data_IF_704137602464
#
_entry.id   IF_704137602464
#
_cell.length_a   1.000
_cell.length_b   1.000
_cell.length_c   1.000
_cell.angle_alpha   90.00
_cell.angle_beta   90.00
_cell.angle_gamma   90.00
#
_symmetry.space_group_name_H-M   'P 1'
#
loop_
_entity.id
_entity.type
_entity.pdbx_description
1 polymer ?
#
# COMPACT_ATOMS: atom_id res chain seq x y z
N UNK A 1 14.37 6.79 10.91
CA UNK A 1 13.86 5.08 11.13
C UNK A 1 13.35 5.35 12.54
N UNK A 2 13.19 6.38 13.21
CA UNK A 2 11.63 6.18 14.47
C UNK A 2 10.24 6.30 13.96
N UNK A 3 10.11 7.00 12.75
CA UNK A 3 9.09 7.02 12.48
C UNK A 3 8.71 5.95 11.41
N UNK A 4 9.15 5.40 11.15
CA UNK A 4 8.97 3.98 10.41
C UNK A 4 8.77 3.20 11.53
N UNK A 5 9.16 2.61 12.72
CA UNK A 5 8.75 2.18 13.97
C UNK A 5 7.94 2.39 14.48
N UNK A 6 6.99 3.54 14.48
CA UNK A 6 6.08 4.19 14.99
C UNK A 6 4.84 3.63 13.96
N UNK A 7 5.17 3.91 12.72
CA UNK A 7 3.91 3.80 11.78
C UNK A 7 3.99 2.13 12.06
N UNK A 8 4.85 1.45 11.69
CA UNK A 8 4.82 0.01 11.95
C UNK A 8 4.26 -0.64 13.09
N UNK A 9 4.56 -0.50 14.42
CA UNK A 9 3.94 -0.47 15.45
C UNK A 9 2.47 0.22 15.92
N UNK A 10 2.16 1.15 15.28
CA UNK A 10 0.59 1.69 14.91
C UNK A 10 -0.38 0.29 14.00
N UNK A 11 0.62 0.35 12.61
CA UNK A 11 -0.31 -1.06 12.08
C UNK A 11 -0.27 -1.88 12.69
N UNK A 12 0.52 -2.53 13.45
CA UNK A 12 0.69 -3.75 14.73
C UNK A 12 -0.46 -3.36 15.53
N UNK A 13 -0.75 -2.84 16.33
CA UNK A 13 -1.86 -2.13 17.57
C UNK A 13 -3.01 -1.78 16.63
N UNK A 14 -3.38 -1.63 15.65
CA UNK A 14 -4.49 -0.90 15.21
C UNK A 14 -5.13 -2.98 14.65
N UNK A 15 -4.17 -3.34 13.92
CA UNK A 15 -4.59 -4.68 13.63
C UNK A 15 -5.30 -5.88 14.90
N UNK A 16 -3.94 -5.52 15.86
CA UNK A 16 -4.59 -6.36 16.86
C UNK A 16 -6.05 -6.57 17.64
N UNK A 17 -6.20 -4.62 17.59
CA UNK A 17 -7.51 -4.07 18.01
C UNK A 17 -8.52 -4.49 17.21
N UNK A 18 -8.69 -4.52 16.05
CA UNK A 18 -9.57 -5.09 14.95
C UNK A 18 -9.80 -6.68 14.77
N UNK A 19 -8.83 -7.28 15.11
CA UNK A 19 -8.90 -8.81 15.42
C UNK A 19 -9.71 -8.90 16.73
N UNK A 20 -9.58 -8.53 17.52
CA UNK A 20 -10.72 -8.61 18.94
C UNK A 20 -12.05 -7.80 18.97
N UNK A 21 -11.88 -6.62 17.94
CA UNK A 21 -13.53 -6.22 17.72
C UNK A 21 -14.15 -7.00 16.37
N UNK A 22 -13.78 -8.22 15.82
CA UNK A 22 -14.07 -8.92 14.66
C UNK A 22 -14.98 -9.99 15.25
N UNK A 23 -14.92 -10.59 16.73
CA UNK A 23 -15.40 -11.44 17.01
C UNK A 23 -17.06 -10.84 17.21
N UNK A 24 -17.33 -9.38 18.06
CA UNK A 24 -18.51 -8.84 18.15
C UNK A 24 -19.35 -7.91 17.74
N UNK A 25 -19.23 -7.96 16.12
CA UNK A 25 -19.73 -7.29 15.07
C UNK A 25 -20.09 -7.95 14.01
N UNK A 26 -21.61 -7.64 13.94
CA UNK A 26 -22.46 -8.54 12.88
C UNK A 26 -21.90 -8.49 11.60
N UNK A 27 -21.94 -8.99 10.63
CA UNK A 27 -21.87 -9.33 9.22
C UNK A 27 -22.20 -8.29 8.25
N UNK A 28 -23.43 -7.70 8.77
CA UNK A 28 -23.79 -6.43 7.96
C UNK A 28 -23.55 -5.04 8.36
N UNK A 29 -22.52 -4.51 9.66
CA UNK A 29 -22.16 -3.81 9.72
C UNK A 29 -20.75 -4.05 9.20
N UNK A 30 -19.94 -5.20 9.21
CA UNK A 30 -18.71 -5.52 8.65
C UNK A 30 -18.92 -4.90 7.37
N UNK A 31 -19.62 -5.59 6.45
CA UNK A 31 -19.86 -5.14 5.03
C UNK A 31 -20.17 -3.79 4.58
N UNK A 32 -20.95 -3.41 5.66
CA UNK A 32 -21.28 -1.67 5.54
C UNK A 32 -20.28 -0.97 5.33
N UNK A 33 -19.22 -1.40 6.44
CA UNK A 33 -18.11 -0.60 6.68
C UNK A 33 -16.80 -0.74 5.80
N UNK A 34 -16.43 -2.53 5.42
CA UNK A 34 -16.16 -2.80 3.98
C UNK A 34 -16.53 -1.96 2.70
N UNK A 35 -17.78 -1.26 2.49
CA UNK A 35 -18.24 -0.71 1.37
C UNK A 35 -17.56 1.29 1.96
N UNK A 36 -17.64 1.62 2.97
CA UNK A 36 -16.64 2.66 3.11
C UNK A 36 -15.58 2.92 2.80
N UNK A 37 -14.70 1.42 3.62
CA UNK A 37 -13.76 1.87 3.41
C UNK A 37 -12.96 1.91 1.81
N UNK A 38 -13.78 0.74 1.08
CA UNK A 38 -13.71 0.83 -0.43
C UNK A 38 -13.99 2.27 -1.15
N UNK A 39 -15.23 2.72 -0.50
CA UNK A 39 -15.06 4.00 -1.53
C UNK A 39 -14.03 4.97 -0.80
N UNK A 40 -13.77 5.08 0.28
CA UNK A 40 -12.40 5.71 0.82
C UNK A 40 -11.12 5.87 0.54
N UNK A 41 -11.08 4.53 -0.56
CA UNK A 41 -9.90 4.28 -1.05
C UNK A 41 -9.80 4.74 -2.12
N UNK A 42 -11.02 4.52 -2.79
CA UNK A 42 -11.14 4.80 -4.21
C UNK A 42 -11.03 6.78 -4.57
N UNK A 43 -11.28 7.26 -3.56
CA UNK A 43 -11.18 8.75 -3.12
C UNK A 43 -10.06 9.05 -2.94
N UNK A 44 -9.34 8.72 -1.97
CA UNK A 44 -7.62 8.95 -1.87
C UNK A 44 -6.53 8.44 -3.63
N UNK A 45 -7.48 7.65 -4.02
CA UNK A 45 -6.52 7.28 -5.11
C UNK A 45 -6.98 8.25 -6.33
N UNK A 46 -8.52 8.38 -6.41
CA UNK A 46 -8.78 9.49 -7.37
C UNK A 46 -7.58 11.21 -6.74
N UNK A 47 -7.67 11.05 -6.11
CA UNK A 47 -7.02 12.50 -5.25
C UNK A 47 -5.62 12.39 -5.50
N UNK A 48 -4.87 11.19 -5.31
CA UNK A 48 -3.89 10.89 -5.68
C UNK A 48 -2.86 10.97 -7.32
N UNK A 49 -4.01 10.80 -8.33
CA UNK A 49 -4.15 10.41 -9.76
C UNK A 49 -4.03 12.27 -10.07
N UNK A 50 -4.86 13.01 -10.05
CA UNK A 50 -4.29 14.10 -9.47
C UNK A 50 -3.38 15.00 -9.55
N UNK A 51 -2.52 14.40 -8.80
CA UNK A 51 -1.08 15.15 -8.83
C UNK A 51 -0.24 14.81 -9.56
N UNK A 52 -0.30 13.63 -10.15
CA UNK A 52 0.15 13.41 -11.78
C UNK A 52 0.80 14.60 -12.52
N UNK A 53 1.60 14.82 -13.34
CA UNK A 53 2.05 15.93 -14.42
C UNK A 53 2.07 15.50 -15.78
N UNK A 54 2.59 14.30 -15.99
CA UNK A 54 2.58 13.43 -17.22
C UNK A 54 2.25 12.40 -17.08
N UNK A 55 0.48 12.52 -17.89
CA UNK A 55 0.04 11.08 -18.36
C UNK A 55 0.65 10.19 -18.71
N UNK A 56 1.55 10.49 -20.45
CA UNK A 56 2.55 9.86 -20.93
C UNK A 56 3.24 8.49 -19.65
N UNK A 57 4.02 9.08 -19.29
CA UNK A 57 4.70 8.74 -18.02
C UNK A 57 3.59 7.54 -17.20
N UNK A 58 2.66 7.79 -16.78
CA UNK A 58 1.74 7.11 -16.35
C UNK A 58 1.47 6.25 -16.77
N UNK A 59 0.80 6.03 -18.12
CA UNK A 59 0.42 4.98 -19.15
C UNK A 59 1.53 3.89 -19.16
N UNK A 60 2.59 4.54 -19.74
CA UNK A 60 3.95 3.75 -19.71
C UNK A 60 4.33 3.05 -18.86
N UNK A 61 4.47 3.51 -18.06
CA UNK A 61 4.88 3.03 -16.68
C UNK A 61 3.96 1.61 -15.63
N UNK A 62 2.34 2.13 -16.24
CA UNK A 62 1.55 1.09 -15.68
C UNK A 62 1.56 0.03 -17.16
N UNK A 63 1.89 0.20 -17.86
CA UNK A 63 1.63 -0.94 -18.90
C UNK A 63 2.86 -1.80 -19.23
N UNK A 64 4.18 -1.48 -18.68
CA UNK A 64 5.27 -1.98 -18.91
C UNK A 64 5.37 -2.73 -17.29
N UNK A 65 4.53 -2.04 -15.88
CA UNK A 65 4.86 -2.55 -14.45
C UNK A 65 3.97 -3.90 -14.68
N UNK A 66 2.71 -3.82 -15.59
CA UNK A 66 2.06 -4.89 -16.16
C UNK A 66 2.67 -6.20 -16.52
N UNK A 67 3.22 -5.64 -17.70
CA UNK A 67 4.14 -6.80 -18.40
C UNK A 67 5.00 -7.32 -17.36
N UNK A 68 5.79 -6.71 -16.79
CA UNK A 68 6.83 -7.03 -16.03
C UNK A 68 5.95 -7.86 -14.74
N UNK A 69 5.23 -7.43 -14.41
CA UNK A 69 4.79 -8.17 -12.71
C UNK A 69 3.81 -9.51 -13.28
N UNK A 70 3.15 -9.37 -14.67
CA UNK A 70 2.68 -10.79 -14.63
C UNK A 70 3.40 -11.22 -15.42
N UNK A 71 4.59 -11.22 -16.00
CA UNK A 71 5.76 -11.85 -16.34
C UNK A 71 6.67 -12.59 -14.87
N UNK A 72 6.84 -11.74 -14.14
CA UNK A 72 7.39 -12.16 -12.72
C UNK A 72 5.71 -13.17 -11.95
N UNK A 73 4.59 -12.81 -12.17
CA UNK A 73 3.52 -13.28 -11.54
C UNK A 73 3.43 -13.05 -9.60
N UNK A 74 3.58 -11.75 -9.76
CA UNK A 74 3.57 -11.15 -8.58
C UNK A 74 2.61 -11.38 -7.43
N UNK A 75 1.43 -11.21 -7.95
CA UNK A 75 0.35 -11.75 -7.73
C UNK A 75 0.37 -12.94 -6.76
N UNK A 76 0.72 -13.65 -7.57
CA UNK A 76 0.48 -15.09 -7.07
C UNK A 76 1.74 -15.68 -6.27
N UNK A 77 2.49 -14.78 -6.69
CA UNK A 77 3.61 -14.94 -5.00
C UNK A 77 3.31 -14.50 -4.20
N UNK A 78 3.10 -13.63 -4.00
CA UNK A 78 2.43 -13.04 -2.72
C UNK A 78 1.04 -13.77 -2.53
N UNK A 79 0.21 -14.14 -3.10
CA UNK A 79 -1.02 -15.11 -2.22
C UNK A 79 0.01 -16.08 -1.96
N UNK A 80 0.53 -16.89 -2.37
CA UNK A 80 0.94 -18.16 -2.07
C UNK A 80 2.00 -17.44 -0.63
N UNK A 81 2.49 -17.00 -0.63
CA UNK A 81 3.60 -16.26 1.06
C UNK A 81 2.17 -16.12 1.61
N UNK A 82 0.67 -15.43 1.46
CA UNK A 82 -0.09 -15.21 2.55
C UNK A 82 -0.56 -16.25 2.71
N UNK A 83 -0.95 -17.59 1.88
CA UNK A 83 -1.80 -18.75 2.47
C UNK A 83 -0.46 -19.71 3.06
N UNK A 84 0.63 -19.82 2.74
CA UNK A 84 1.67 -20.06 3.82
C UNK A 84 1.66 -19.70 5.30
N UNK A 85 2.15 -18.17 5.01
CA UNK A 85 1.15 -17.96 6.40
C UNK A 85 0.11 -18.25 7.35
N UNK A 86 -0.97 -18.36 5.90
CA UNK A 86 -1.87 -18.71 6.97
C UNK A 86 -2.33 -20.12 7.29
N UNK A 87 -1.79 -21.20 7.02
CA UNK A 87 -1.49 -22.49 7.18
C UNK A 87 -0.86 -22.35 8.72
N UNK A 88 0.36 -21.65 9.00
CA UNK A 88 0.67 -21.64 10.21
C UNK A 88 -0.45 -21.42 11.02
N UNK A 89 -0.76 -20.01 11.19
CA UNK A 89 -2.12 -19.50 11.89
C UNK A 89 -3.71 -20.21 11.57
N UNK A 90 -3.70 -21.38 12.03
CA UNK A 90 -4.53 -22.31 12.11
C UNK A 90 -5.87 -20.98 12.64
N UNK A 91 -6.65 -20.68 11.55
CA UNK A 91 -8.20 -20.20 11.73
C UNK A 91 -9.21 -20.63 10.96
N UNK A 92 -9.59 -21.15 11.74
CA UNK A 92 -10.93 -22.37 11.55
C UNK A 92 -12.09 -21.16 11.32
N UNK A 93 -12.24 -20.28 10.36
CA UNK A 93 -13.39 -19.48 9.43
C UNK A 93 -13.15 -18.73 9.00
N UNK A 94 -13.81 -18.63 7.75
CA UNK A 94 -14.74 -17.78 7.16
C UNK A 94 -13.79 -16.98 5.58
N UNK A 95 -13.86 -17.71 4.56
CA UNK A 95 -14.11 -16.95 3.23
C UNK A 95 -13.00 -15.68 3.08
N UNK A 96 -12.38 -14.94 3.92
CA UNK A 96 -11.12 -13.84 3.34
C UNK A 96 -10.14 -14.85 3.27
N UNK A 97 -9.26 -14.47 2.24
CA UNK A 97 -8.05 -15.03 2.35
C UNK A 97 -7.32 -13.72 3.13
N UNK A 98 -6.01 -14.78 3.85
CA UNK A 98 -5.35 -14.30 4.60
C UNK A 98 -4.43 -13.48 3.51
N UNK A 99 -3.75 -13.83 2.41
CA UNK A 99 -3.17 -13.13 1.23
C UNK A 99 -4.35 -11.59 0.82
N UNK A 100 -5.43 -11.72 0.78
CA UNK A 100 -6.12 -10.50 0.47
C UNK A 100 -5.65 -9.22 1.66
N UNK A 101 -5.97 -9.80 2.97
CA UNK A 101 -5.90 -9.13 3.95
C UNK A 101 -4.70 -8.54 3.71
N UNK A 102 -3.56 -9.34 3.06
CA UNK A 102 -1.92 -8.76 3.48
C UNK A 102 -1.85 -7.88 1.95
N UNK A 103 -2.33 -8.08 0.82
CA UNK A 103 -2.15 -7.43 -0.24
C UNK A 103 -2.76 -5.82 -0.62
N UNK A 104 -3.71 -6.09 0.26
CA UNK A 104 -4.98 -4.80 0.50
C UNK A 104 -4.32 -3.87 1.53
N UNK A 105 -3.91 -4.13 2.54
CA UNK A 105 -3.37 -3.86 3.73
C UNK A 105 -1.97 -2.70 3.12
N UNK A 106 -0.93 -3.90 2.68
CA UNK A 106 0.26 -3.07 2.12
C UNK A 106 0.15 -2.29 1.55
N UNK A 107 -0.36 -2.89 -0.12
CA UNK A 107 -0.82 -1.70 -0.63
C UNK A 107 -1.26 -0.44 -0.33
N UNK A 108 -2.24 -0.36 0.34
CA UNK A 108 -3.18 0.98 0.99
C UNK A 108 -1.95 1.81 1.40
N UNK A 109 -1.27 0.89 2.73
CA UNK A 109 0.07 1.69 3.77
C UNK A 109 1.35 2.39 2.77
N UNK A 110 1.59 1.35 2.02
CA UNK A 110 3.02 1.64 1.01
C UNK A 110 2.78 2.71 -0.28
N UNK A 111 1.70 2.79 -1.19
CA UNK A 111 1.72 3.08 -2.26
C UNK A 111 0.54 4.33 -1.93
N UNK A 112 1.35 5.22 -1.44
CA UNK A 112 1.49 7.25 -1.35
C UNK A 112 2.57 7.95 -1.26
N UNK A 113 2.51 9.21 -1.33
CA UNK A 113 3.43 10.10 -1.40
C UNK A 113 3.51 10.41 0.07
N UNK A 114 2.81 10.46 1.26
CA UNK A 114 3.40 10.88 2.21
C UNK A 114 4.42 9.48 2.76
N UNK A 115 4.54 8.45 2.37
CA UNK A 115 5.30 6.80 2.36
C UNK A 115 6.32 7.47 2.19
N UNK A 116 6.60 7.54 0.52
CA UNK A 116 7.60 7.99 0.02
C UNK A 116 8.71 9.62 0.90
N UNK A 117 7.69 10.60 0.28
CA UNK A 117 8.43 12.06 1.06
C UNK A 117 8.74 11.71 2.23
N UNK A 118 7.63 11.05 3.53
CA UNK A 118 7.80 10.84 4.76
C UNK A 118 9.50 10.51 5.51
N UNK A 119 9.50 8.83 4.35
CA UNK A 119 10.55 7.78 4.66
C UNK A 119 11.52 8.96 4.27
N UNK A 120 11.95 9.51 2.88
CA UNK A 120 12.88 10.19 2.24
C UNK A 120 13.38 11.72 3.09
N UNK A 121 12.69 12.43 3.69
CA UNK A 121 12.77 13.24 4.57
C UNK A 121 12.96 12.69 6.32
N UNK A 122 12.47 11.27 6.85
CA UNK A 122 13.31 10.97 7.88
C UNK A 122 14.15 10.59 7.55
N UNK A 123 15.29 10.15 6.19
CA UNK A 123 16.35 9.68 5.84
C UNK A 123 17.53 10.89 5.75
N UNK A 124 16.75 11.53 5.62
CA UNK A 124 17.73 12.80 4.97
C UNK A 124 17.73 14.19 6.00
N UNK A 125 16.97 14.44 6.35
CA UNK A 125 16.51 15.72 7.08
C UNK A 125 16.65 14.98 8.92
N UNK A 126 16.15 13.66 9.13
CA UNK A 126 15.84 12.86 10.30
C UNK A 126 14.87 14.12 11.06
N UNK A 127 13.56 13.93 10.41
CA UNK A 127 12.48 14.89 10.24
C UNK A 127 11.66 13.72 10.31
N UNK A 128 10.51 13.27 11.12
CA UNK A 128 9.60 12.39 11.46
C UNK A 128 8.46 12.48 11.13
N UNK A 129 7.91 13.95 11.22
CA UNK A 129 6.59 14.81 11.22
C UNK A 129 5.29 13.95 10.30
N UNK A 130 5.60 13.60 9.46
CA UNK A 130 5.19 13.27 8.19
C UNK A 130 4.96 11.97 8.41
N UNK A 131 5.94 10.85 8.91
CA UNK A 131 5.51 9.39 9.59
C UNK A 131 5.05 9.37 10.32
N UNK A 132 4.83 10.26 11.93
CA UNK A 132 4.22 10.51 12.83
C UNK A 132 2.53 10.48 11.93
N UNK A 133 2.08 11.97 11.38
CA UNK A 133 1.00 11.98 11.01
C UNK A 133 0.63 10.83 9.90
N UNK A 134 0.92 9.76 9.17
CA UNK A 134 0.54 8.52 8.22
C UNK A 134 0.68 7.34 9.63
N UNK A 135 1.51 7.35 10.64
CA UNK A 135 1.04 6.64 11.61
C UNK A 135 -0.24 6.51 12.13
N UNK A 136 -1.10 7.75 12.90
CA UNK A 136 -2.21 7.73 13.29
C UNK A 136 -3.24 7.31 11.77
N UNK A 137 -3.06 7.66 10.30
CA UNK A 137 -4.11 7.05 9.56
C UNK A 137 -3.94 5.65 9.45
N UNK A 138 -2.37 5.05 9.18
CA UNK A 138 -2.46 3.63 8.72
C UNK A 138 -2.98 3.26 10.33
N UNK A 139 -3.14 3.24 11.47
CA UNK A 139 -3.71 3.07 12.67
C UNK A 139 -5.15 2.74 12.67
N UNK A 140 -5.94 3.86 11.96
CA UNK A 140 -7.32 3.96 11.83
C UNK A 140 -7.65 2.80 10.73
N UNK A 141 -6.58 2.98 9.51
CA UNK A 141 -6.98 2.25 8.36
C UNK A 141 -7.11 0.76 8.72
N UNK A 142 -5.64 0.50 9.80
CA UNK A 142 -5.10 -1.08 9.63
C UNK A 142 -6.68 -1.58 10.91
N UNK A 143 -7.17 -1.09 11.83
CA UNK A 143 -7.98 -1.39 12.78
C UNK A 143 -8.98 -1.55 11.97
N UNK A 144 -9.59 -1.28 11.27
CA UNK A 144 -11.09 -1.15 10.41
C UNK A 144 -10.99 -2.14 9.04
N UNK A 145 -9.37 -2.01 8.42
CA UNK A 145 -9.35 -3.13 7.53
C UNK A 145 -9.00 -4.18 8.17
N UNK A 146 -8.92 -4.64 9.50
CA UNK A 146 -8.12 -5.97 10.06
C UNK A 146 -9.54 -6.31 10.66
N UNK A 147 -10.89 -5.31 11.00
CA UNK A 147 -12.36 -5.71 11.37
C UNK A 147 -12.87 -6.75 10.29
N UNK A 148 -12.59 -6.49 9.06
CA UNK A 148 -13.09 -7.17 7.73
C UNK A 148 -12.46 -7.96 6.84
N UNK A 149 -11.19 -7.94 6.78
CA UNK A 149 -10.35 -8.53 6.22
C UNK A 149 -9.36 -9.55 7.22
N UNK A 150 -9.36 -9.33 8.72
CA UNK A 150 -8.63 -10.49 9.53
C UNK A 150 -7.43 -10.12 9.72
N UNK A 151 -6.70 -11.22 10.05
CA UNK A 151 -5.26 -11.55 10.05
C UNK A 151 -4.35 -11.20 9.27
N UNK A 152 -4.76 -11.19 8.32
CA UNK A 152 -3.95 -11.07 6.92
C UNK A 152 -3.33 -9.51 7.04
N UNK A 153 -4.26 -8.26 7.74
CA UNK A 153 -3.69 -7.02 7.72
C UNK A 153 -3.08 -7.15 9.05
N UNK A 154 -2.26 -8.11 9.83
CA UNK A 154 -1.52 -7.68 10.56
C UNK A 154 -0.32 -7.83 10.04
N UNK A 155 -0.24 -8.89 8.73
CA UNK A 155 1.46 -9.45 8.57
C UNK A 155 1.76 -7.66 7.08
N UNK A 156 0.50 -7.34 7.01
CA UNK A 156 1.16 -5.61 6.95
C UNK A 156 1.98 -4.78 7.30
N UNK A 157 2.47 -5.13 8.17
CA UNK A 157 3.46 -4.33 9.44
C UNK A 157 4.71 -4.75 8.82
N UNK A 158 5.14 -5.89 8.52
CA UNK A 158 6.69 -6.24 7.99
C UNK A 158 6.33 -5.76 7.10
N UNK A 159 5.37 -5.92 5.79
CA UNK A 159 6.10 -5.13 4.71
C UNK A 159 6.12 -3.88 4.81
N UNK A 160 5.49 -2.77 5.49
CA UNK A 160 5.87 -1.30 5.88
C UNK A 160 6.84 -1.23 6.24
N UNK A 161 7.53 -2.09 7.20
CA UNK A 161 8.89 -1.74 7.96
C UNK A 161 9.61 -1.66 7.10
N UNK A 162 9.66 -3.02 5.83
CA UNK A 162 10.68 -3.31 4.94
C UNK A 162 10.96 -2.09 4.07
N UNK A 163 9.31 -1.67 3.45
CA UNK A 163 9.33 -0.87 2.29
C UNK A 163 9.95 0.58 2.85
N UNK A 164 9.00 1.22 4.06
CA UNK A 164 9.46 2.39 4.35
C UNK A 164 11.13 2.35 4.98
N UNK A 165 11.40 1.20 6.12
CA UNK A 165 12.53 0.98 6.10
C UNK A 165 13.76 1.26 4.92
N UNK A 166 13.86 0.20 4.00
CA UNK A 166 14.54 0.67 3.10
C UNK A 166 14.75 1.83 2.17
N UNK A 167 13.56 2.87 2.95
CA UNK A 167 13.37 3.97 1.38
C UNK A 167 14.18 4.73 2.11
N UNK A 168 14.25 4.97 3.75
CA UNK A 168 14.86 5.81 4.85
C UNK A 168 16.64 5.28 4.65
N UNK A 169 16.63 4.45 5.13
CA UNK A 169 18.34 3.50 5.04
C UNK A 169 19.41 4.23 3.39
N UNK A 170 18.07 4.38 2.35
CA UNK A 170 19.00 4.39 1.24
C UNK A 170 18.32 5.99 1.01
N UNK A 171 18.37 6.80 1.44
CA UNK A 171 17.19 8.19 1.19
C UNK A 171 18.64 8.85 0.82
N UNK A 172 20.10 9.00 0.99
CA UNK A 172 20.87 9.32 0.54
C UNK A 172 21.28 9.18 -1.30
N UNK A 173 21.01 8.20 -1.32
CA UNK A 173 21.09 7.47 -2.59
C UNK A 173 20.25 7.50 -4.03
N UNK A 174 18.75 7.93 -2.76
CA UNK A 174 17.45 8.12 -3.54
C UNK A 174 16.83 9.40 -4.15
N UNK A 175 17.59 10.52 -3.38
CA UNK A 175 17.38 11.63 -3.19
C UNK A 175 17.50 12.33 -4.63
N UNK A 176 18.21 12.07 -5.45
CA UNK A 176 18.71 12.73 -6.96
C UNK A 176 17.93 12.04 -8.18
N UNK A 177 17.05 10.95 -7.80
CA UNK A 177 16.28 10.20 -8.31
C UNK A 177 14.57 10.31 -7.79
N UNK A 178 14.68 10.77 -6.61
CA UNK A 178 13.11 11.04 -6.07
C UNK A 178 13.11 12.53 -6.31
N UNK A 179 13.29 13.16 -7.12
CA UNK A 179 12.72 14.81 -7.19
C UNK A 179 11.34 14.89 -7.13
N UNK A 180 10.60 16.04 -6.83
CA UNK A 180 9.27 16.17 -6.86
C UNK A 180 8.32 15.71 -8.12
N UNK A 181 9.04 16.12 -9.16
CA UNK A 181 8.14 15.36 -10.35
C UNK A 181 8.53 13.49 -10.22
N UNK A 182 8.60 13.04 -9.90
CA UNK A 182 9.41 11.60 -9.79
C UNK A 182 8.56 11.05 -8.88
N UNK A 183 8.23 11.51 -7.80
CA UNK A 183 7.59 11.41 -6.32
C UNK A 183 6.05 11.73 -6.65
N UNK A 184 5.41 12.74 -7.65
CA UNK A 184 4.45 12.81 -7.97
C UNK A 184 4.09 12.28 -8.95
N UNK A 185 4.73 11.42 -9.82
CA UNK A 185 4.61 10.05 -11.32
C UNK A 185 4.25 8.92 -9.98
N UNK A 186 5.36 8.82 -9.15
CA UNK A 186 5.25 7.06 -8.88
C UNK A 186 3.98 8.24 -7.52
N UNK A 187 3.58 9.19 -6.80
CA UNK A 187 2.21 8.95 -6.41
C UNK A 187 0.81 8.88 -7.52
N UNK A 188 0.86 8.74 -8.62
CA UNK A 188 -0.28 8.94 -9.25
C UNK A 188 -0.07 7.27 -10.08
N UNK A 189 0.78 6.90 -10.30
CA UNK A 189 0.90 5.31 -10.53
C UNK A 189 0.60 4.50 -9.41
N UNK A 190 0.82 4.95 -8.47
CA UNK A 190 0.57 3.88 -7.56
C UNK A 190 -1.02 4.69 -7.13
N UNK A 191 -1.39 5.37 -6.83
CA UNK A 191 -3.24 6.13 -6.50
C UNK A 191 -3.98 5.48 -7.66
N UNK A 192 -3.31 5.19 -9.13
CA UNK A 192 -3.89 4.45 -10.10
C UNK A 192 -4.52 3.14 -9.37
N UNK A 193 -3.53 2.03 -8.98
CA UNK A 193 -3.15 0.98 -8.33
C UNK A 193 -4.32 0.97 -7.18
N UNK A 194 -4.63 2.01 -6.50
CA UNK A 194 -5.63 2.18 -5.59
C UNK A 194 -6.94 2.35 -5.84
N UNK A 195 -6.84 3.00 -6.66
CA UNK A 195 -8.31 2.72 -7.39
C UNK A 195 -9.04 1.81 -8.02
N UNK A 196 -8.12 1.03 -8.59
CA UNK A 196 -8.31 -0.62 -8.49
C UNK A 196 -8.19 -1.52 -7.39
N UNK A 197 -7.72 -1.27 -6.32
CA UNK A 197 -7.77 -2.40 -5.04
C UNK A 197 -8.93 -1.53 -4.67
N UNK A 198 -9.20 -0.34 -4.48
CA UNK A 198 -10.73 0.05 -3.75
C UNK A 198 -11.99 -0.79 -4.64
N UNK A 199 -12.10 -0.42 -5.61
CA UNK A 199 -12.77 -1.25 -7.23
C UNK A 199 -12.76 -3.21 -6.52
N UNK A 200 -12.11 -3.52 -6.14
CA UNK A 200 -11.54 -4.90 -5.73
C UNK A 200 -12.60 -4.93 -3.91
N UNK A 201 -12.05 -4.31 -3.00
CA UNK A 201 -12.85 -4.56 -2.20
C UNK A 201 -13.90 -3.63 -2.00
N UNK A 202 -14.76 -3.25 -2.95
CA UNK A 202 -16.21 -3.03 -2.95
C UNK A 202 -16.98 -4.81 -3.95
N UNK A 203 -16.25 -4.87 -4.14
CA UNK A 203 -16.58 -6.06 -4.95
C UNK A 203 -16.89 -5.93 -6.42
N UNK A 204 -16.61 -5.14 -7.26
CA UNK A 204 -16.73 -4.91 -8.60
C UNK A 204 -15.88 -5.58 -9.50
N UNK A 205 -15.03 -5.70 -8.79
CA UNK A 205 -13.69 -6.34 -10.13
C UNK A 205 -12.87 -6.89 -9.07
N UNK A 206 -11.59 -8.12 -9.58
CA UNK A 206 -10.93 -8.94 -9.17
C UNK A 206 -9.44 -8.42 -9.90
N UNK A 207 -9.21 -7.69 -9.73
CA UNK A 207 -8.00 -7.03 -10.78
C UNK A 207 -6.80 -7.46 -9.49
N UNK A 208 -5.83 -8.09 -10.21
CA UNK A 208 -4.35 -8.56 -9.81
C UNK A 208 -3.55 -7.39 -9.62
N UNK A 209 -4.19 -6.26 -8.48
CA UNK A 209 -2.89 -5.30 -8.37
C UNK A 209 -1.64 -5.32 -7.97
N UNK A 210 -1.35 -6.37 -7.40
CA UNK A 210 0.08 -6.77 -7.01
C UNK A 210 0.95 -7.10 -8.50
N UNK A 211 0.25 -7.58 -9.45
CA UNK A 211 0.89 -7.17 -10.90
C UNK A 211 1.46 -5.90 -11.73
N UNK A 212 1.18 -4.68 -11.08
CA UNK A 212 1.10 -3.45 -11.35
C UNK A 212 2.34 -2.66 -10.63
N UNK A 213 2.51 -3.63 -9.55
CA UNK A 213 3.90 -2.81 -8.36
C UNK A 213 5.21 -2.24 -9.43
N UNK A 214 5.49 -3.69 -10.50
CA UNK A 214 6.66 -2.45 -11.06
C UNK A 214 6.68 -1.41 -11.21
N UNK A 215 5.31 -1.14 -11.62
CA UNK A 215 5.24 0.42 -12.73
C UNK A 215 5.46 1.51 -11.41
N UNK A 216 5.25 1.29 -10.08
CA UNK A 216 6.33 1.92 -9.17
C UNK A 216 7.43 2.36 -9.37
N UNK A 217 8.17 1.34 -9.87
CA UNK A 217 9.60 1.29 -9.86
C UNK A 217 9.97 2.49 -11.71
N UNK A 218 9.14 1.96 -12.09
CA UNK A 218 9.16 2.27 -13.75
C UNK A 218 9.24 4.10 -14.36
N UNK A 219 7.66 4.37 -13.06
CA UNK A 219 7.64 5.76 -13.20
C UNK A 219 9.02 6.70 -12.62
N UNK A 220 9.39 6.34 -11.79
CA UNK A 220 10.90 7.52 -11.57
C UNK A 220 11.66 7.39 -12.29
N UNK A 221 12.13 6.45 -13.18
CA UNK A 221 12.72 5.61 -14.06
C UNK A 221 12.93 6.57 -15.23
N UNK A 222 11.61 6.97 -16.05
CA UNK A 222 10.61 7.33 -16.93
C UNK A 222 11.16 8.78 -16.96
N UNK A 223 11.11 9.27 -15.68
CA UNK A 223 11.01 10.56 -15.13
C UNK A 223 12.54 11.59 -15.45
N UNK A 224 13.40 10.42 -14.98
CA UNK A 224 14.86 10.85 -14.97
C UNK A 224 15.33 10.89 -16.24
N UNK A 225 15.08 9.62 -17.14
CA UNK A 225 15.31 10.00 -18.41
C UNK A 225 15.00 10.74 -19.45
N UNK A 226 13.43 11.54 -19.06
CA UNK A 226 13.11 12.54 -19.49
C UNK A 226 13.37 14.15 -19.36
N UNK A 227 14.11 13.95 -18.09
CA UNK A 227 14.71 15.23 -18.06
C UNK A 227 16.24 15.55 -18.24
N UNK A 228 16.77 14.10 -19.04
CA UNK A 228 18.33 14.16 -19.65
C UNK A 228 18.08 14.49 -20.83
N UNK A 229 16.99 14.32 -21.58
CA UNK A 229 16.85 14.74 -23.10
C UNK A 229 15.96 16.27 -23.26
#
# INVERSE_FOLDING_TARGET
MIGVIVNTAAVIIGSLIGLMLKKGIPKKFTDAVMLGIGLCTIYIGISGTLKGKNTLILIISIVIGAILGTWMDIDKRINTMGDWIGQKFKSSSGSVSVAEGFVTASLLFCIGALTIVGSLNAGLSGDNEMLFTKSVLDFISSTMLCVSLGIGVLFSAFFVLVFQGSIVLLAQFLQPILNDSAIAEITCTGSLMIIALGLNIIGLTKIKVANYLPGIIVAPILCWITTLL
#
